data_IF_417575789802
#
_entry.id   IF_417575789802
#
_cell.length_a   1.000
_cell.length_b   1.000
_cell.length_c   1.000
_cell.angle_alpha   90.00
_cell.angle_beta   90.00
_cell.angle_gamma   90.00
#
_symmetry.space_group_name_H-M   'P 1'
#
loop_
_entity.id
_entity.type
_entity.pdbx_description
1 polymer ?
#
# COMPACT_ATOMS: atom_id res chain seq x y z
N UNK A 1 54.31 -43.62 -37.20
CA UNK A 1 52.88 -44.09 -36.08
C UNK A 1 53.07 -42.32 -35.96
N UNK A 2 52.11 -42.02 -36.21
CA UNK A 2 51.57 -40.53 -35.37
C UNK A 2 50.53 -40.52 -34.47
N UNK A 3 50.71 -39.76 -33.27
CA UNK A 3 50.02 -39.76 -32.08
C UNK A 3 49.08 -38.80 -32.14
N UNK A 4 47.64 -39.07 -32.39
CA UNK A 4 47.12 -37.57 -32.96
C UNK A 4 46.35 -37.64 -31.13
N UNK A 5 46.48 -36.40 -30.61
CA UNK A 5 46.23 -36.01 -29.52
C UNK A 5 44.94 -34.96 -29.16
N UNK A 6 43.58 -35.63 -29.08
CA UNK A 6 42.64 -35.32 -28.67
C UNK A 6 42.56 -34.37 -28.09
N UNK A 7 41.61 -33.11 -28.02
CA UNK A 7 41.75 -31.91 -26.54
C UNK A 7 40.18 -31.82 -26.48
N UNK A 8 39.89 -32.24 -25.64
CA UNK A 8 38.72 -32.78 -24.81
C UNK A 8 38.14 -30.76 -24.62
N UNK A 9 37.30 -30.34 -25.43
CA UNK A 9 36.68 -28.99 -24.44
C UNK A 9 36.10 -28.78 -23.47
N UNK A 10 36.17 -29.06 -22.47
CA UNK A 10 35.02 -29.01 -21.54
C UNK A 10 34.04 -28.04 -21.19
N UNK A 11 32.91 -27.43 -21.70
CA UNK A 11 32.47 -26.71 -21.97
C UNK A 11 31.66 -26.34 -20.70
N UNK A 12 32.16 -25.36 -19.78
CA UNK A 12 31.59 -24.92 -18.29
C UNK A 12 30.07 -23.90 -18.86
N UNK A 13 29.43 -24.60 -18.76
CA UNK A 13 27.87 -24.43 -18.21
C UNK A 13 27.66 -23.71 -17.48
N UNK A 14 28.48 -22.02 -17.48
CA UNK A 14 27.88 -21.30 -16.03
C UNK A 14 26.79 -21.18 -16.05
N UNK A 15 25.94 -21.67 -14.91
CA UNK A 15 24.58 -21.20 -14.22
C UNK A 15 24.30 -19.37 -14.28
N UNK A 16 23.86 -18.78 -14.65
CA UNK A 16 23.45 -17.46 -13.92
C UNK A 16 23.73 -17.18 -12.46
N UNK A 17 25.08 -16.87 -11.83
CA UNK A 17 24.82 -16.38 -10.49
C UNK A 17 23.78 -15.46 -10.34
N UNK A 18 22.46 -15.83 -10.06
CA UNK A 18 21.22 -14.90 -8.58
C UNK A 18 22.37 -13.63 -8.49
N UNK A 19 21.74 -12.45 -8.87
CA UNK A 19 22.19 -11.33 -8.28
C UNK A 19 22.28 -11.64 -7.20
N UNK A 20 23.37 -11.78 -6.06
CA UNK A 20 23.81 -11.84 -4.81
C UNK A 20 23.05 -10.73 -3.69
N UNK A 21 22.52 -9.74 -4.58
CA UNK A 21 21.06 -8.87 -4.04
C UNK A 21 20.13 -8.18 -4.36
N UNK A 22 19.74 -7.67 -3.59
CA UNK A 22 18.04 -7.35 -4.16
C UNK A 22 18.33 -5.54 -3.61
N UNK A 23 17.22 -4.64 -4.62
CA UNK A 23 17.56 -3.20 -4.62
C UNK A 23 15.83 -2.51 -3.60
N UNK A 24 16.39 -2.01 -2.98
CA UNK A 24 14.93 -1.52 -2.20
C UNK A 24 15.02 0.18 -1.05
N UNK A 25 14.60 0.90 -1.58
CA UNK A 25 14.74 1.97 -0.91
C UNK A 25 15.97 3.21 -1.68
N UNK A 26 16.54 2.66 -3.00
CA UNK A 26 17.50 3.33 -3.38
C UNK A 26 18.78 2.44 -2.88
N UNK A 27 19.05 1.78 -2.51
CA UNK A 27 20.14 0.67 -1.91
C UNK A 27 19.73 -0.49 -1.69
N UNK A 28 20.90 -1.33 -2.59
CA UNK A 28 21.30 -2.58 -2.38
C UNK A 28 21.57 -3.43 -1.05
N UNK A 29 20.52 -4.51 -0.85
CA UNK A 29 20.66 -5.12 0.16
C UNK A 29 21.15 -6.50 -0.33
N UNK A 30 21.86 -7.42 1.11
CA UNK A 30 22.46 -8.69 0.44
C UNK A 30 20.65 -9.52 0.35
N UNK A 31 20.85 -10.52 -0.73
CA UNK A 31 20.20 -11.73 -0.92
C UNK A 31 20.25 -12.69 0.18
N UNK A 32 19.04 -13.38 0.60
CA UNK A 32 19.31 -14.78 1.41
C UNK A 32 19.61 -15.77 0.57
N UNK A 33 20.20 -16.73 1.03
CA UNK A 33 20.67 -17.61 0.68
C UNK A 33 19.85 -18.66 0.17
N UNK A 34 18.56 -18.72 1.15
CA UNK A 34 17.48 -19.36 0.63
C UNK A 34 16.12 -18.58 1.03
N UNK A 35 14.70 -19.09 0.46
CA UNK A 35 14.10 -18.15 0.68
C UNK A 35 13.39 -18.24 2.33
N UNK A 36 12.79 -17.04 2.54
CA UNK A 36 12.80 -16.67 4.03
C UNK A 36 11.68 -17.77 4.52
N UNK A 37 11.65 -18.18 5.55
CA UNK A 37 10.25 -19.06 5.88
C UNK A 37 9.60 -18.42 7.37
N UNK A 38 10.37 -17.67 7.55
CA UNK A 38 10.23 -16.75 9.00
C UNK A 38 9.88 -15.01 9.12
N UNK A 39 8.69 -15.03 8.70
CA UNK A 39 8.57 -13.70 8.26
C UNK A 39 7.44 -13.05 8.79
N UNK A 40 8.26 -11.65 9.59
CA UNK A 40 6.82 -10.83 10.34
C UNK A 40 7.01 -9.37 9.35
N UNK A 41 5.52 -9.50 9.83
CA UNK A 41 5.20 -8.38 8.96
C UNK A 41 4.64 -6.91 9.99
N UNK A 42 4.85 -5.52 9.69
CA UNK A 42 4.97 -4.12 10.29
C UNK A 42 3.91 -3.52 9.52
N UNK A 43 2.82 -3.73 10.07
CA UNK A 43 2.04 -2.85 9.34
C UNK A 43 0.74 -3.77 7.99
N UNK A 44 -0.40 -3.34 8.41
CA UNK A 44 -1.61 -4.37 7.95
C UNK A 44 -1.38 -4.09 6.68
N UNK A 45 -1.51 -3.06 5.58
CA UNK A 45 -0.64 -3.47 4.30
C UNK A 45 0.53 -4.23 3.56
N UNK A 46 1.36 -4.53 4.58
CA UNK A 46 2.74 -5.07 4.70
C UNK A 46 2.32 -6.56 4.96
N UNK A 47 1.72 -6.92 5.48
CA UNK A 47 0.55 -8.61 6.06
C UNK A 47 -0.28 -8.76 4.95
N UNK A 48 -1.23 -7.93 3.97
CA UNK A 48 -1.92 -8.27 3.05
C UNK A 48 -1.20 -8.22 1.94
N UNK A 49 -0.17 -7.97 1.39
CA UNK A 49 0.76 -8.01 0.66
C UNK A 49 1.35 -9.46 0.14
N UNK A 50 1.81 -9.46 1.53
CA UNK A 50 2.33 -11.32 1.94
C UNK A 50 1.49 -12.49 1.59
N UNK A 51 0.20 -11.80 2.61
CA UNK A 51 -0.65 -13.06 2.30
C UNK A 51 -1.44 -13.03 0.64
N UNK A 52 -1.34 -12.38 -0.08
CA UNK A 52 -1.65 -11.88 -1.44
C UNK A 52 -0.86 -12.94 -2.43
N UNK A 53 0.57 -13.16 -1.90
CA UNK A 53 1.81 -13.46 -2.48
C UNK A 53 2.02 -15.37 -1.61
N UNK A 54 0.63 -15.69 -1.22
CA UNK A 54 0.76 -16.39 -0.49
C UNK A 54 1.57 -17.02 0.88
N UNK A 55 2.50 -16.42 1.05
CA UNK A 55 3.51 -16.30 2.40
C UNK A 55 2.59 -16.69 3.27
N UNK A 56 1.27 -16.48 4.02
CA UNK A 56 0.94 -17.18 5.31
C UNK A 56 1.59 -17.96 5.66
N UNK A 57 1.93 -19.27 5.46
CA UNK A 57 2.30 -20.04 5.75
C UNK A 57 3.58 -20.01 6.53
N UNK A 58 4.55 -19.35 5.97
CA UNK A 58 5.75 -18.56 6.52
C UNK A 58 5.76 -17.58 7.55
N UNK A 59 4.62 -16.77 7.67
CA UNK A 59 4.64 -15.63 8.76
C UNK A 59 4.19 -16.24 9.85
N UNK A 60 5.28 -15.64 10.72
CA UNK A 60 5.38 -15.76 12.00
C UNK A 60 4.85 -14.95 13.22
N UNK A 61 4.63 -13.60 12.46
CA UNK A 61 3.79 -12.51 13.05
C UNK A 61 3.59 -11.65 12.40
N UNK A 62 2.31 -10.79 12.66
CA UNK A 62 1.94 -9.45 11.98
C UNK A 62 1.84 -8.48 13.54
N UNK A 63 2.08 -7.36 12.75
CA UNK A 63 1.93 -5.84 13.78
C UNK A 63 1.48 -4.98 13.60
N UNK A 64 0.77 -4.24 14.32
CA UNK A 64 0.38 -2.56 13.80
C UNK A 64 -0.96 -2.71 12.44
N UNK A 65 -2.15 -3.39 13.09
CA UNK A 65 -3.17 -3.66 12.35
C UNK A 65 -4.15 -2.44 12.34
N UNK A 66 -3.96 -1.67 11.39
CA UNK A 66 -4.90 -0.79 11.02
C UNK A 66 -6.29 -0.78 11.34
N UNK A 67 -7.13 -1.94 11.45
CA UNK A 67 -8.10 -1.98 11.30
C UNK A 67 -8.63 -2.79 12.88
N UNK A 68 -7.66 -2.49 13.59
CA UNK A 68 -7.54 -3.38 15.19
C UNK A 68 -8.07 -4.35 15.27
N UNK A 69 -7.55 -5.30 14.31
CA UNK A 69 -7.31 -6.85 14.02
C UNK A 69 -8.87 -7.17 13.87
N UNK A 70 -9.54 -6.27 13.43
CA UNK A 70 -11.10 -6.71 12.20
C UNK A 70 -10.68 -7.64 11.10
N UNK A 71 -10.03 -7.73 10.43
CA UNK A 71 -9.31 -8.61 9.40
C UNK A 71 -9.12 -9.50 10.14
N UNK A 72 -7.68 -9.88 11.20
CA UNK A 72 -7.83 -11.15 11.60
C UNK A 72 -9.07 -11.94 12.74
N UNK A 73 -9.56 -10.93 13.27
CA UNK A 73 -11.17 -11.55 13.81
C UNK A 73 -11.77 -12.18 12.64
N UNK A 74 -11.85 -11.89 11.43
CA UNK A 74 -12.66 -12.16 10.35
C UNK A 74 -11.87 -13.67 9.58
N UNK A 75 -10.25 -14.20 10.47
CA UNK A 75 -9.75 -14.97 9.79
C UNK A 75 -8.61 -14.90 8.66
N UNK A 76 -8.81 -13.86 8.42
CA UNK A 76 -7.58 -13.54 7.22
C UNK A 76 -6.13 -13.46 7.65
N UNK A 77 -5.98 -13.39 8.83
CA UNK A 77 -4.51 -13.55 9.23
C UNK A 77 -4.68 -15.58 9.54
N UNK A 78 -5.67 -16.06 9.44
CA UNK A 78 -5.39 -17.35 10.27
C UNK A 78 -3.95 -18.25 10.52
N UNK A 79 -4.11 -18.35 11.59
CA UNK A 79 -2.96 -18.93 11.93
C UNK A 79 -1.23 -18.02 12.00
N UNK A 80 -1.51 -17.08 11.77
CA UNK A 80 -0.36 -15.92 11.75
C UNK A 80 -0.67 -15.06 13.34
N UNK A 81 0.23 -15.49 14.15
CA UNK A 81 0.32 -14.37 15.61
C UNK A 81 0.12 -12.84 15.26
N UNK A 82 -0.55 -12.10 16.07
CA UNK A 82 -0.88 -10.70 16.46
C UNK A 82 0.24 -10.82 17.65
N UNK A 83 1.60 -10.16 17.47
CA UNK A 83 2.77 -10.12 18.28
C UNK A 83 2.95 -8.31 18.71
N UNK A 84 2.05 -7.75 18.48
CA UNK A 84 1.81 -6.32 19.18
C UNK A 84 0.92 -5.70 18.57
N UNK A 85 0.36 -4.61 19.16
CA UNK A 85 -1.30 -3.61 18.57
C UNK A 85 -0.30 -2.60 17.97
N UNK A 86 0.45 -1.72 18.16
CA UNK A 86 1.58 -1.27 17.18
C UNK A 86 2.85 -1.95 17.29
N UNK A 87 4.04 -0.88 17.03
CA UNK A 87 5.34 -1.59 16.33
C UNK A 87 5.25 -2.63 18.02
N UNK A 88 6.47 -3.35 17.64
CA UNK A 88 6.67 -4.60 18.89
C UNK A 88 7.89 -4.10 19.39
N UNK A 89 8.22 -4.12 20.21
CA UNK A 89 9.64 -3.63 21.15
C UNK A 89 10.85 -4.53 20.49
N UNK A 90 11.90 -4.42 20.54
CA UNK A 90 13.45 -5.43 19.46
C UNK A 90 13.03 -6.35 20.17
N UNK A 91 12.83 -6.69 21.99
CA UNK A 91 12.67 -8.48 21.79
C UNK A 91 12.37 -9.13 21.53
N UNK A 92 10.30 -8.37 21.61
CA UNK A 92 9.42 -9.19 20.97
C UNK A 92 9.91 -9.54 19.33
N UNK A 93 10.27 -8.88 18.74
CA UNK A 93 10.50 -9.01 17.49
C UNK A 93 11.60 -10.15 17.33
N UNK A 94 12.43 -9.70 18.22
CA UNK A 94 13.29 -10.59 17.52
C UNK A 94 13.46 -12.52 18.28
N UNK A 95 12.29 -12.41 19.17
CA UNK A 95 11.79 -13.68 19.90
C UNK A 95 11.14 -14.36 18.77
N UNK A 96 10.53 -13.65 17.61
CA UNK A 96 10.02 -14.64 16.67
C UNK A 96 11.06 -14.89 15.98
N UNK A 97 12.44 -14.70 15.70
CA UNK A 97 13.47 -15.46 15.17
C UNK A 97 13.26 -15.42 13.70
N UNK A 98 12.66 -14.13 13.01
CA UNK A 98 12.56 -13.57 12.06
C UNK A 98 13.72 -13.87 10.92
N UNK A 99 13.26 -14.03 10.06
CA UNK A 99 14.51 -14.22 8.61
C UNK A 99 14.15 -13.07 7.22
N UNK A 100 12.82 -13.01 7.36
CA UNK A 100 12.74 -11.70 7.33
C UNK A 100 11.97 -10.80 7.91
N UNK A 101 11.79 -9.32 7.73
CA UNK A 101 11.06 -8.30 7.96
C UNK A 101 10.39 -7.38 6.82
N UNK A 102 9.46 -7.11 7.21
CA UNK A 102 8.68 -6.83 5.95
C UNK A 102 7.51 -5.09 6.68
N UNK A 103 7.84 -4.06 6.17
CA UNK A 103 7.24 -2.67 6.89
C UNK A 103 6.79 -2.07 5.61
N UNK A 104 5.81 -1.68 6.22
CA UNK A 104 4.21 -1.01 5.40
C UNK A 104 4.72 0.70 5.49
N UNK A 105 5.43 1.25 6.33
CA UNK A 105 5.61 2.79 6.73
C UNK A 105 7.04 2.82 7.29
N UNK A 106 7.29 4.16 6.94
CA UNK A 106 9.20 4.23 7.15
C UNK A 106 9.11 4.01 8.81
N UNK A 107 8.28 4.44 9.48
CA UNK A 107 8.35 4.05 10.94
C UNK A 107 8.50 2.56 11.71
N UNK A 108 8.37 1.75 10.59
CA UNK A 108 8.28 0.24 10.92
C UNK A 108 10.01 -0.12 11.01
N UNK A 109 10.88 0.59 10.74
CA UNK A 109 12.47 0.65 10.75
C UNK A 109 12.90 1.94 12.10
N UNK A 110 12.20 2.74 12.67
CA UNK A 110 12.76 3.52 13.58
C UNK A 110 13.72 3.05 14.54
N UNK A 111 14.21 4.48 15.94
CA UNK A 111 14.95 3.84 16.65
C UNK A 111 14.32 3.21 17.61
N UNK A 112 12.70 2.95 17.53
CA UNK A 112 12.13 2.47 19.10
C UNK A 112 12.18 1.26 18.82
N UNK A 113 12.03 0.68 17.70
CA UNK A 113 11.33 -0.88 17.08
C UNK A 113 13.57 -1.33 17.09
N UNK A 114 13.80 -1.00 15.60
CA UNK A 114 15.13 -1.64 14.93
C UNK A 114 15.45 -1.44 14.02
N UNK A 115 16.98 -0.59 13.62
CA UNK A 115 17.33 0.00 12.26
C UNK A 115 16.95 -1.38 11.05
N UNK A 116 16.62 -1.24 10.01
CA UNK A 116 17.25 -1.96 8.79
C UNK A 116 18.72 -2.48 8.82
N UNK A 117 19.69 -1.71 8.74
CA UNK A 117 20.76 -2.28 8.94
C UNK A 117 21.30 -2.83 10.74
N UNK A 118 20.81 -2.69 11.48
CA UNK A 118 21.02 -3.60 12.38
C UNK A 118 19.75 -5.18 12.47
N UNK A 119 19.40 -5.04 11.61
CA UNK A 119 18.66 -6.34 11.24
C UNK A 119 19.41 -7.03 10.33
N UNK A 120 19.90 -6.03 9.37
CA UNK A 120 20.74 -6.72 8.31
C UNK A 120 22.17 -7.40 9.35
N UNK A 121 22.67 -6.58 9.69
CA UNK A 121 23.97 -7.08 10.69
C UNK A 121 23.44 -8.53 11.69
N UNK A 122 22.67 -8.78 11.42
CA UNK A 122 22.04 -9.45 12.37
C UNK A 122 21.51 -11.09 11.85
N UNK A 123 21.71 -11.21 10.22
CA UNK A 123 21.59 -12.37 9.32
C UNK A 123 20.09 -12.01 8.90
N UNK A 124 19.24 -10.71 8.73
CA UNK A 124 17.85 -10.69 9.02
C UNK A 124 17.64 -10.02 7.64
N UNK A 125 16.56 -10.37 6.92
CA UNK A 125 16.68 -9.66 5.43
C UNK A 125 15.24 -8.60 6.13
N UNK A 126 15.35 -7.78 5.14
CA UNK A 126 14.44 -6.48 5.35
C UNK A 126 13.65 -5.87 4.37
N UNK A 127 12.55 -5.68 4.19
CA UNK A 127 11.88 -4.90 2.82
C UNK A 127 11.44 -4.15 3.42
N UNK A 128 11.14 -2.75 2.97
CA UNK A 128 10.41 -1.70 3.39
C UNK A 128 9.29 -1.21 1.87
N UNK A 129 7.92 -1.02 1.92
CA UNK A 129 7.08 -1.11 1.00
C UNK A 129 7.63 0.15 0.05
N UNK A 130 7.97 0.34 -1.07
CA UNK A 130 8.60 1.47 -2.34
C UNK A 130 7.92 2.47 -1.59
N UNK A 131 6.61 2.96 -1.58
CA UNK A 131 5.83 4.08 -1.32
C UNK A 131 6.31 4.57 0.40
N UNK A 132 6.48 4.17 1.12
CA UNK A 132 7.00 4.34 2.33
C UNK A 132 8.53 4.60 2.32
N UNK A 133 9.41 4.58 1.26
CA UNK A 133 10.87 5.08 0.94
C UNK A 133 10.70 6.88 0.90
N UNK A 134 11.59 6.93 1.71
CA UNK A 134 12.57 8.41 1.40
C UNK A 134 12.71 8.95 -0.23
N UNK A 135 11.73 10.01 -0.44
CA UNK A 135 11.65 10.69 -1.94
C UNK A 135 11.00 9.60 -2.77
N UNK A 136 10.53 8.73 -2.20
CA UNK A 136 9.63 8.00 -3.58
C UNK A 136 9.18 8.68 -4.35
N UNK A 137 8.90 8.02 -5.81
CA UNK A 137 8.33 9.16 -6.86
C UNK A 137 6.37 9.14 -6.29
N UNK A 138 5.52 9.87 -7.24
CA UNK A 138 4.71 9.39 -7.45
C UNK A 138 3.71 8.33 -8.05
N UNK A 139 4.41 7.38 -8.74
CA UNK A 139 4.22 6.18 -9.44
C UNK A 139 3.89 5.03 -8.02
N UNK A 140 2.69 5.36 -7.64
CA UNK A 140 2.39 4.16 -6.17
C UNK A 140 2.23 3.11 -6.74
N UNK A 141 1.05 2.82 -8.08
CA UNK A 141 1.15 1.61 -8.64
C UNK A 141 2.49 1.21 -9.49
N UNK A 142 3.49 1.80 -10.06
CA UNK A 142 4.86 1.42 -9.88
C UNK A 142 5.50 0.50 -8.59
N UNK A 143 5.49 1.68 -7.57
CA UNK A 143 5.78 0.74 -6.51
C UNK A 143 5.08 -0.09 -6.20
N UNK A 144 3.89 -0.60 -6.00
CA UNK A 144 3.32 -1.91 -5.99
C UNK A 144 3.87 -3.25 -6.69
N UNK A 145 4.10 -2.63 -8.23
CA UNK A 145 4.44 -3.70 -9.09
C UNK A 145 5.94 -4.25 -8.47
N UNK A 146 6.77 -3.17 -8.19
CA UNK A 146 8.17 -3.19 -7.73
C UNK A 146 7.88 -3.67 -6.29
N UNK A 147 6.87 -4.08 -5.97
CA UNK A 147 7.00 -4.53 -4.05
C UNK A 147 7.07 -5.85 -4.17
N UNK A 148 5.73 -6.34 -5.52
CA UNK A 148 5.62 -7.78 -5.80
C UNK A 148 6.62 -8.76 -6.79
N UNK A 149 7.16 -7.68 -7.64
CA UNK A 149 8.46 -8.61 -8.01
C UNK A 149 9.46 -8.82 -7.11
N UNK A 150 10.24 -7.64 -5.74
CA UNK A 150 11.20 -8.22 -5.39
C UNK A 150 10.75 -8.77 -4.42
N UNK A 151 9.65 -8.99 -3.69
CA UNK A 151 9.30 -10.14 -2.74
C UNK A 151 8.68 -11.02 -3.29
N UNK A 152 8.39 -11.62 -4.57
CA UNK A 152 7.94 -12.60 -5.27
C UNK A 152 9.49 -13.17 -5.69
N UNK A 153 10.42 -12.39 -5.48
CA UNK A 153 11.79 -13.17 -5.41
C UNK A 153 12.04 -13.89 -4.75
N UNK A 154 12.43 -12.45 -3.47
CA UNK A 154 13.17 -12.80 -2.19
C UNK A 154 12.18 -14.54 -1.75
N UNK A 155 11.44 -14.39 -2.02
CA UNK A 155 9.72 -15.53 -1.17
C UNK A 155 10.35 -17.14 -2.37
N UNK A 156 10.29 -16.89 -3.76
CA UNK A 156 10.21 -17.68 -4.39
C UNK A 156 8.66 -17.91 -5.36
N UNK A 157 8.23 -16.67 -5.23
CA UNK A 157 6.42 -16.62 -5.46
C UNK A 157 6.21 -15.61 -6.76
N UNK A 158 7.85 -15.98 -7.86
CA UNK A 158 7.47 -14.96 -8.97
C UNK A 158 6.48 -15.17 -9.84
N UNK A 159 5.68 -16.12 -10.12
CA UNK A 159 4.65 -16.65 -10.86
C UNK A 159 3.43 -16.09 -10.40
N UNK A 160 3.10 -16.08 -8.90
CA UNK A 160 2.21 -15.32 -8.44
C UNK A 160 2.11 -13.83 -8.21
N UNK A 161 3.22 -13.34 -8.21
CA UNK A 161 3.71 -11.88 -7.94
C UNK A 161 3.17 -11.50 -9.48
N UNK A 162 4.13 -11.97 -10.77
CA UNK A 162 3.00 -11.42 -11.79
C UNK A 162 1.65 -11.85 -12.34
N UNK A 163 0.40 -12.91 -11.43
CA UNK A 163 -0.13 -12.89 -11.63
C UNK A 163 -1.39 -11.64 -11.09
N UNK A 164 -0.63 -11.42 -9.81
CA UNK A 164 -1.13 -10.13 -9.12
C UNK A 164 -1.03 -8.90 -9.26
N UNK A 165 0.16 -8.60 -10.77
CA UNK A 165 0.47 -7.39 -11.49
C UNK A 165 -0.44 -7.36 -12.22
N UNK A 166 -1.06 -8.45 -13.09
CA UNK A 166 -1.66 -8.67 -14.15
C UNK A 166 -2.99 -8.58 -13.73
N UNK A 167 -3.68 -8.97 -12.87
CA UNK A 167 -5.23 -8.50 -12.15
C UNK A 167 -4.78 -6.89 -11.59
N UNK A 168 -4.19 -6.28 -11.01
CA UNK A 168 -3.98 -4.91 -10.87
C UNK A 168 -4.21 -4.15 -12.22
N UNK A 169 -3.29 -4.35 -13.20
CA UNK A 169 -3.52 -3.74 -14.34
C UNK A 169 -4.61 -3.69 -15.19
N UNK A 170 -5.35 -4.92 -14.82
CA UNK A 170 -6.75 -5.28 -15.76
C UNK A 170 -7.80 -4.24 -14.79
N UNK A 171 -7.56 -4.82 -13.60
CA UNK A 171 -8.69 -3.55 -13.19
C UNK A 171 -8.85 -2.24 -13.30
N UNK A 172 -7.69 -1.58 -13.24
CA UNK A 172 -7.41 -0.33 -13.59
C UNK A 172 -7.45 0.20 -14.86
N UNK A 173 -7.22 -0.97 -16.39
CA UNK A 173 -7.86 -0.96 -16.99
C UNK A 173 -9.11 -0.60 -17.37
N UNK A 174 -9.85 -1.64 -16.77
CA UNK A 174 -10.97 -1.40 -16.54
C UNK A 174 -12.03 0.15 -15.71
N UNK A 175 -11.03 0.13 -14.85
CA UNK A 175 -11.66 1.45 -13.73
C UNK A 175 -11.82 2.64 -15.32
N UNK A 176 -10.39 2.95 -15.75
CA UNK A 176 -10.41 3.98 -17.10
C UNK A 176 -11.70 3.64 -18.26
N UNK A 177 -12.05 2.40 -18.36
CA UNK A 177 -13.45 2.36 -19.33
C UNK A 177 -14.52 2.85 -19.00
N UNK A 178 -14.28 2.37 -17.52
CA UNK A 178 -16.04 2.66 -17.43
C UNK A 178 -16.14 4.26 -16.47
N UNK A 179 -14.59 4.35 -16.29
CA UNK A 179 -14.88 5.95 -15.75
C UNK A 179 -16.15 7.17 -16.26
N UNK A 180 -16.72 8.17 -15.76
CA UNK A 180 -17.09 9.34 -16.52
C UNK A 180 -16.67 9.96 -17.45
N UNK A 181 -17.47 9.81 -18.45
CA UNK A 181 -17.20 10.53 -19.85
C UNK A 181 -17.40 12.23 -19.20
N UNK A 182 -16.47 12.76 -19.62
CA UNK A 182 -16.62 14.29 -19.71
C UNK A 182 -15.23 14.80 -18.37
N UNK A 183 -16.21 16.12 -18.36
CA UNK A 183 -14.88 16.65 -16.92
C UNK A 183 -14.96 15.37 -15.54
N UNK A 184 -13.50 15.68 -15.36
CA UNK A 184 -13.37 14.14 -14.35
C UNK A 184 -14.29 15.11 -12.99
N UNK A 185 -14.86 14.17 -12.04
CA UNK A 185 -15.87 14.65 -10.98
C UNK A 185 -14.29 15.17 -10.28
N UNK A 186 -14.82 16.69 -9.38
CA UNK A 186 -14.24 16.98 -8.48
C UNK A 186 -14.14 16.23 -6.62
N UNK A 187 -13.01 15.16 -6.46
CA UNK A 187 -13.59 14.78 -5.15
C UNK A 187 -12.49 15.47 -4.00
N UNK A 188 -12.75 15.60 -2.74
CA UNK A 188 -12.41 16.03 -1.51
C UNK A 188 -11.99 14.85 -0.71
N UNK A 189 -11.11 14.35 -0.53
CA UNK A 189 -10.62 13.02 0.23
C UNK A 189 -10.56 13.58 1.89
N UNK A 190 -11.59 13.15 2.60
CA UNK A 190 -11.28 13.48 4.33
C UNK A 190 -11.24 12.12 4.61
N UNK A 191 -9.45 12.08 5.37
CA UNK A 191 -8.86 11.42 6.00
C UNK A 191 -9.35 11.54 7.64
N UNK A 192 -9.80 12.72 8.35
CA UNK A 192 -9.49 12.69 9.67
C UNK A 192 -10.40 13.82 10.09
N UNK A 193 -11.23 14.07 10.99
CA UNK A 193 -11.44 15.48 10.89
C UNK A 193 -10.84 15.96 13.01
N UNK A 194 -10.07 15.49 13.52
CA UNK A 194 -9.18 15.21 14.62
C UNK A 194 -8.98 17.26 15.06
N UNK A 195 -8.16 17.47 14.08
CA UNK A 195 -7.35 18.68 13.82
C UNK A 195 -7.80 19.22 12.94
N UNK A 196 -8.55 19.22 12.11
CA UNK A 196 -9.00 20.10 11.24
C UNK A 196 -9.48 19.50 9.94
N UNK A 197 -10.07 19.20 8.98
CA UNK A 197 -10.11 18.69 7.99
C UNK A 197 -8.65 18.15 7.19
N UNK A 198 -7.92 16.78 7.76
CA UNK A 198 -7.36 16.43 7.13
C UNK A 198 -7.07 16.12 5.93
N UNK A 199 -6.60 15.65 4.85
CA UNK A 199 -6.62 15.21 3.64
C UNK A 199 -5.41 14.98 2.83
N UNK A 200 -5.02 14.47 1.90
CA UNK A 200 -3.86 14.38 1.00
C UNK A 200 -3.75 15.38 -0.18
N UNK A 201 -2.62 15.78 -0.39
CA UNK A 201 -2.24 16.47 -1.31
C UNK A 201 -2.11 16.09 -2.46
N UNK A 202 -1.24 16.70 -3.40
CA UNK A 202 -0.57 15.87 -5.03
C UNK A 202 0.28 14.79 -4.35
N UNK A 203 1.29 14.81 -3.65
CA UNK A 203 1.98 14.07 -3.28
C UNK A 203 1.26 12.47 -2.58
N UNK A 204 0.27 12.55 -2.18
CA UNK A 204 -0.14 11.41 -1.54
C UNK A 204 -1.33 9.98 -2.55
N UNK A 205 -1.53 8.98 -2.06
CA UNK A 205 -1.76 7.66 -2.93
C UNK A 205 -3.19 8.60 -3.41
N UNK A 206 -4.12 8.83 -2.16
CA UNK A 206 -5.37 9.41 -3.22
C UNK A 206 -5.56 9.98 -4.76
N UNK A 207 -4.52 10.86 -4.56
CA UNK A 207 -4.04 11.58 -6.13
C UNK A 207 -4.25 10.34 -7.51
N UNK A 208 -3.43 9.58 -7.35
CA UNK A 208 -3.64 8.89 -8.75
C UNK A 208 -4.70 7.90 -8.46
N UNK A 209 -5.02 7.51 -6.97
CA UNK A 209 -6.27 6.24 -6.90
C UNK A 209 -7.76 7.23 -7.66
N UNK A 210 -7.72 8.62 -7.11
CA UNK A 210 -8.75 9.07 -7.57
C UNK A 210 -8.67 8.77 -9.60
N UNK A 211 -7.83 9.48 -9.68
CA UNK A 211 -6.90 9.91 -11.62
C UNK A 211 -7.24 8.03 -12.49
N UNK A 212 -7.14 7.64 -11.39
CA UNK A 212 -7.89 6.08 -12.14
C UNK A 212 -8.83 5.72 -12.21
N UNK A 213 -10.04 6.18 -10.98
CA UNK A 213 -11.16 5.95 -10.88
C UNK A 213 -11.73 7.24 -12.07
N UNK A 214 -11.31 8.31 -12.69
CA UNK A 214 -11.62 9.26 -13.72
C UNK A 214 -12.53 10.05 -13.05
N UNK A 215 -11.56 10.44 -11.75
CA UNK A 215 -12.08 11.63 -11.12
C UNK A 215 -10.68 12.42 -10.61
N UNK A 216 -10.92 13.48 -10.34
CA UNK A 216 -9.37 14.57 -9.56
C UNK A 216 -9.55 14.78 -8.06
N UNK A 217 -8.35 14.91 -7.37
CA UNK A 217 -8.75 15.40 -6.38
C UNK A 217 -8.27 16.48 -6.14
N UNK A 218 -9.34 17.52 -5.13
CA UNK A 218 -9.40 18.68 -5.40
C UNK A 218 -8.55 19.92 -4.69
N UNK A 219 -7.30 18.79 -4.18
CA UNK A 219 -6.03 19.28 -3.06
C UNK A 219 -4.71 18.52 -3.98
N UNK A 220 -5.22 18.06 -5.31
CA UNK A 220 -3.65 17.50 -6.24
C UNK A 220 -2.70 18.82 -6.54
N UNK A 221 -3.19 19.95 -6.58
CA UNK A 221 -1.92 21.37 -6.83
C UNK A 221 -1.02 21.33 -5.89
N UNK A 222 -1.71 21.04 -4.47
CA UNK A 222 -0.72 21.03 -3.21
C UNK A 222 0.53 19.99 -3.40
N UNK A 223 1.35 20.71 -3.97
CA UNK A 223 2.60 19.06 -3.56
C UNK A 223 3.07 19.01 -1.97
N UNK A 224 2.18 18.63 -1.28
CA UNK A 224 2.17 17.72 -0.09
C UNK A 224 1.82 16.48 -0.15
N UNK A 225 2.20 15.27 1.02
CA UNK A 225 1.46 14.36 1.19
C UNK A 225 0.02 14.49 2.05
N UNK A 226 0.33 15.15 3.70
CA UNK A 226 -1.02 15.74 4.24
C UNK A 226 -1.24 17.15 4.18
N UNK A 227 -2.13 17.33 4.13
CA UNK A 227 -2.73 18.46 4.00
C UNK A 227 -3.72 18.90 5.01
N UNK A 228 -3.84 20.00 5.91
CA UNK A 228 -5.51 20.35 7.03
C UNK A 228 -5.74 21.36 6.03
N UNK A 229 -7.30 21.42 5.72
CA UNK A 229 -7.73 22.84 5.43
C UNK A 229 -8.65 23.01 6.43
N UNK A 230 -9.05 24.58 6.71
CA UNK A 230 -10.32 24.79 7.42
C UNK A 230 -11.90 24.82 6.29
N UNK A 231 -13.12 25.19 6.86
CA UNK A 231 -14.25 25.05 6.02
C UNK A 231 -14.10 25.99 5.20
N UNK A 232 -13.86 26.94 5.00
CA UNK A 232 -13.77 28.38 4.00
C UNK A 232 -13.49 27.62 2.64
N UNK A 233 -11.76 27.07 2.88
CA UNK A 233 -11.27 26.74 1.68
C UNK A 233 -11.67 25.11 1.24
N UNK A 234 -12.43 24.40 2.01
CA UNK A 234 -13.50 23.50 1.60
C UNK A 234 -14.96 24.26 0.56
N UNK A 235 -15.31 24.85 1.19
CA UNK A 235 -16.53 25.60 0.97
C UNK A 235 -16.14 26.17 -0.28
N UNK A 236 -15.04 26.83 -0.69
CA UNK A 236 -14.71 27.57 -1.79
C UNK A 236 -14.24 26.25 -2.99
N UNK A 237 -13.70 25.18 -3.09
CA UNK A 237 -13.36 24.38 -3.49
C UNK A 237 -14.66 23.89 -4.17
N UNK A 238 -15.93 23.62 -3.72
CA UNK A 238 -16.80 22.90 -3.50
C UNK A 238 -17.10 21.74 -4.22
N UNK A 239 -16.36 20.71 -3.77
CA UNK A 239 -16.49 19.52 -4.39
C UNK A 239 -17.44 18.56 -4.69
N UNK A 240 -17.49 18.00 -5.91
CA UNK A 240 -19.06 17.61 -6.68
C UNK A 240 -19.24 15.79 -5.63
N UNK A 241 -18.40 15.21 -4.82
CA UNK A 241 -18.28 14.29 -4.13
C UNK A 241 -17.28 14.19 -2.76
N UNK A 242 -17.52 13.92 -1.65
CA UNK A 242 -16.56 13.84 -0.61
C UNK A 242 -16.40 12.32 -0.82
N UNK A 243 -15.09 12.06 -0.08
CA UNK A 243 -14.40 10.45 0.02
C UNK A 243 -13.87 10.39 1.03
N UNK A 244 -14.76 9.99 2.31
CA UNK A 244 -14.30 9.64 3.83
C UNK A 244 -13.50 8.55 3.67
N UNK A 245 -12.73 8.61 4.58
CA UNK A 245 -12.03 7.37 5.12
C UNK A 245 -12.95 6.80 6.30
N UNK A 246 -13.23 5.21 6.45
CA UNK A 246 -13.34 4.60 7.25
C UNK A 246 -12.43 4.25 8.57
N UNK A 247 -11.89 4.62 9.69
CA UNK A 247 -11.14 4.28 10.41
C UNK A 247 -11.47 4.05 11.86
N UNK A 248 -11.28 3.19 12.52
CA UNK A 248 -11.55 3.29 13.42
C UNK A 248 -11.30 4.50 14.65
N UNK A 249 -10.43 5.11 14.46
CA UNK A 249 -9.84 6.72 15.35
C UNK A 249 -10.82 7.78 14.54
N UNK A 250 -11.29 7.60 13.15
CA UNK A 250 -11.82 8.61 12.57
C UNK A 250 -12.81 7.73 11.80
N UNK A 251 -14.15 7.28 12.23
CA UNK A 251 -15.38 6.74 11.30
C UNK A 251 -15.78 7.67 10.58
N UNK A 252 -15.92 6.90 9.23
CA UNK A 252 -17.15 7.74 8.10
C UNK A 252 -18.12 8.57 8.68
N UNK A 253 -18.71 7.68 9.54
CA UNK A 253 -20.00 8.41 10.28
C UNK A 253 -20.07 9.12 10.99
N UNK A 254 -18.70 9.49 11.77
CA UNK A 254 -18.88 11.05 12.55
C UNK A 254 -18.36 12.16 11.72
N UNK A 255 -17.40 11.73 10.55
CA UNK A 255 -17.13 12.62 9.80
C UNK A 255 -18.49 13.04 8.78
N UNK A 256 -19.57 11.89 8.44
CA UNK A 256 -20.95 12.49 8.09
C UNK A 256 -21.45 13.18 8.81
N UNK A 257 -21.79 13.30 10.46
CA UNK A 257 -22.00 13.86 11.45
C UNK A 257 -21.83 15.10 11.32
N UNK A 258 -20.37 15.60 11.07
CA UNK A 258 -19.91 16.54 11.22
C UNK A 258 -20.26 17.38 9.90
N UNK A 259 -19.90 16.77 8.75
CA UNK A 259 -20.37 17.42 7.35
C UNK A 259 -22.21 17.58 7.43
N UNK A 260 -22.63 16.89 8.09
CA UNK A 260 -24.40 17.29 8.26
C UNK A 260 -24.62 18.47 9.17
N UNK A 261 -23.66 18.49 10.25
CA UNK A 261 -24.08 19.33 11.28
C UNK A 261 -23.86 21.04 11.22
N UNK A 262 -22.39 20.72 10.83
CA UNK A 262 -21.84 21.63 11.00
C UNK A 262 -22.66 22.98 10.04
N UNK A 263 -22.73 24.16 10.55
CA UNK A 263 -23.66 25.36 9.82
C UNK A 263 -22.66 25.78 8.14
N UNK A 264 -21.36 25.60 8.22
CA UNK A 264 -20.73 25.85 6.83
C UNK A 264 -20.72 24.82 5.85
N UNK A 265 -20.28 23.58 6.47
CA UNK A 265 -20.02 22.25 5.59
C UNK A 265 -21.77 21.39 4.97
N UNK A 266 -22.44 21.96 6.09
CA UNK A 266 -23.75 21.27 5.19
C UNK A 266 -23.97 22.15 4.17
N UNK A 267 -23.58 23.42 3.60
CA UNK A 267 -24.35 24.11 2.79
C UNK A 267 -23.77 23.61 1.18
N UNK A 268 -22.15 22.98 1.60
CA UNK A 268 -21.94 22.18 0.18
C UNK A 268 -22.76 20.98 -0.20
N UNK A 269 -22.39 21.04 -1.72
CA UNK A 269 -23.83 20.61 -2.91
C UNK A 269 -23.41 19.41 -2.66
N UNK A 270 -22.34 18.68 -2.38
CA UNK A 270 -21.95 16.89 -2.13
C UNK A 270 -22.69 16.56 -0.64
N UNK A 271 -22.65 17.42 0.28
CA UNK A 271 -23.49 17.07 1.60
C UNK A 271 -24.91 16.99 1.20
N UNK A 272 -25.47 18.41 0.95
CA UNK A 272 -27.06 18.40 0.69
C UNK A 272 -27.52 17.17 -1.05
N UNK A 273 -26.76 17.05 -1.53
CA UNK A 273 -26.80 16.01 -2.45
C UNK A 273 -26.58 14.65 -1.92
N UNK A 274 -26.29 14.16 -0.94
CA UNK A 274 -25.73 13.03 -0.24
C UNK A 274 -24.36 12.36 -1.25
N UNK A 275 -23.66 13.21 -2.10
CA UNK A 275 -22.64 12.60 -2.94
C UNK A 275 -21.78 12.64 -1.93
N UNK A 276 -21.53 11.36 -0.96
CA UNK A 276 -20.30 10.90 0.30
C UNK A 276 -20.44 9.41 -0.22
N UNK A 277 -19.10 9.23 -0.02
CA UNK A 277 -18.52 7.67 -0.54
C UNK A 277 -17.85 7.36 0.89
N UNK A 278 -17.93 6.39 1.68
CA UNK A 278 -17.49 5.71 2.70
C UNK A 278 -16.16 4.75 1.73
N UNK A 279 -15.22 4.76 2.76
CA UNK A 279 -14.03 3.73 2.03
C UNK A 279 -13.01 3.38 3.18
N UNK A 280 -13.11 2.34 3.23
CA UNK A 280 -12.79 1.54 4.07
C UNK A 280 -10.83 2.01 4.26
N UNK A 281 -10.14 2.57 5.47
CA UNK A 281 -8.59 3.57 5.33
C UNK A 281 -7.86 2.28 5.02
N UNK A 282 -8.17 1.04 5.07
CA UNK A 282 -7.23 0.12 4.49
C UNK A 282 -6.93 -0.25 2.88
N UNK A 283 -8.03 0.22 2.27
CA UNK A 283 -7.87 0.28 0.98
C UNK A 283 -7.51 1.76 0.20
N UNK A 284 -7.26 2.64 1.06
CA UNK A 284 -6.44 3.75 0.66
C UNK A 284 -4.73 3.86 0.42
N UNK A 285 -4.67 2.46 0.94
CA UNK A 285 -3.13 2.02 0.88
C UNK A 285 -2.32 1.26 -0.23
N UNK A 286 -1.56 1.91 -0.91
CA UNK A 286 -0.60 0.58 -2.64
C UNK A 286 -0.73 -0.25 -2.03
N UNK A 287 -1.46 -1.16 -2.50
CA UNK A 287 -1.50 -2.50 -1.77
C UNK A 287 -1.42 -3.59 -3.45
N UNK A 288 -1.60 -4.65 -3.94
CA UNK A 288 -1.98 -5.60 -4.70
C UNK A 288 -3.43 -5.38 -5.19
N UNK A 289 -4.39 -4.85 -4.15
CA UNK A 289 -5.77 -4.85 -4.12
C UNK A 289 -6.53 -3.41 -4.87
N UNK A 290 -5.60 -2.15 -5.03
CA UNK A 290 -5.55 -1.02 -5.51
C UNK A 290 -6.08 -0.50 -6.90
N UNK A 291 -5.95 -1.85 -7.76
CA UNK A 291 -6.71 -1.91 -8.83
C UNK A 291 -8.24 -2.13 -8.88
N UNK A 292 -7.70 -2.62 -7.95
CA UNK A 292 -9.62 -3.24 -7.29
C UNK A 292 -10.71 -2.25 -6.91
N UNK A 293 -9.63 -0.97 -6.43
CA UNK A 293 -10.39 -0.10 -5.34
C UNK A 293 -10.51 0.97 -6.13
N UNK A 294 -9.78 1.03 -6.97
CA UNK A 294 -10.15 2.04 -8.30
C UNK A 294 -11.20 1.70 -8.92
N UNK A 295 -11.36 0.59 -9.85
CA UNK A 295 -12.52 0.07 -10.19
C UNK A 295 -13.75 0.45 -9.73
N UNK A 296 -13.94 -0.34 -8.38
CA UNK A 296 -15.31 -0.12 -7.30
C UNK A 296 -15.32 1.48 -7.47
N UNK A 297 -14.45 2.00 -6.83
CA UNK A 297 -14.63 3.72 -7.24
C UNK A 297 -15.88 4.13 -8.44
N UNK A 298 -14.67 3.98 -9.22
CA UNK A 298 -15.19 4.34 -10.89
C UNK A 298 -16.35 3.60 -11.17
N UNK A 299 -17.15 2.76 -10.32
CA UNK A 299 -18.58 2.14 -10.80
C UNK A 299 -19.06 3.26 -9.80
N UNK A 300 -18.73 3.18 -8.46
CA UNK A 300 -19.53 4.42 -7.45
C UNK A 300 -19.79 5.80 -8.42
N UNK A 301 -18.74 6.37 -8.73
CA UNK A 301 -18.63 7.58 -9.32
C UNK A 301 -18.98 7.94 -10.51
N UNK A 302 -19.45 7.03 -11.55
CA UNK A 302 -20.51 6.69 -12.49
C UNK A 302 -22.02 6.99 -11.83
N UNK A 303 -22.04 6.43 -11.20
CA UNK A 303 -23.34 6.04 -11.04
C UNK A 303 -23.81 7.81 -10.00
N UNK A 304 -22.96 8.78 -10.27
CA UNK A 304 -23.15 9.84 -9.43
C UNK A 304 -22.65 10.99 -10.44
N UNK A 305 -22.36 11.00 -11.54
CA UNK A 305 -22.02 11.76 -12.57
C UNK A 305 -23.66 12.45 -13.11
N UNK A 306 -23.74 13.52 -13.26
CA UNK A 306 -24.72 14.38 -13.45
C UNK A 306 -24.74 13.72 -15.60
N UNK A 307 -25.60 13.26 -16.28
CA UNK A 307 -25.92 13.18 -17.62
C UNK A 307 -25.39 14.64 -18.31
#
# INVERSE_FOLDING_TARGET
>A
MRRTLLLSLAFCCGTPALADSYRNCGQDWQRPAAAPARIVALNQHAADLLLALGAGPSMVGVAYLDDNGAAYKQGRYQGVPVIAREYPASEVLYAQRPDLVVGGFATAFGDGITSRSRLAGNGIVTYLLESACNGHSLDYYGHVRRDLTVLGELLGRQARAQALIEAMETDLTQARTIAPSGKPLSVFYLDSEVRGLDSEGGRGFVTPLLAAAGARNVLAGIDQYRVTINREALLSSDPDVILLADALWSPASRKRQLLTRDPVLSSLRAVRENRMIDIPFTQLMPTPASGRVALELARQLRGMAVP
#
